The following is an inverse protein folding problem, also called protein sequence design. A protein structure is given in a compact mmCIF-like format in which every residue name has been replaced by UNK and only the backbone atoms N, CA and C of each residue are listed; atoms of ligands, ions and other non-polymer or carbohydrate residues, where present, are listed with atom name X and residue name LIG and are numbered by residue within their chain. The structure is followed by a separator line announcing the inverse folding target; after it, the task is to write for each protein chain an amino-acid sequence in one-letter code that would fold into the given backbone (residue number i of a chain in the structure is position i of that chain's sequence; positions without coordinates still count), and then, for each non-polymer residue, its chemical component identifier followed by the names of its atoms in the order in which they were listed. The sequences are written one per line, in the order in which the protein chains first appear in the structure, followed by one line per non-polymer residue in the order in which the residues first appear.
data_IF_589509342569
#
_entry.id   IF_589509342569
#
_cell.length_a   1.000
_cell.length_b   1.000
_cell.length_c   1.000
_cell.angle_alpha   90.00
_cell.angle_beta   90.00
_cell.angle_gamma   90.00
#
_symmetry.space_group_name_H-M   'P 1'
#
loop_
_entity.id
_entity.type
_entity.pdbx_description
1 polymer ?
#
# COMPACT_ATOMS: atom_id res chain seq x y z
N UNK A 1 24.50 4.64 -21.20
CA UNK A 1 23.80 3.54 -20.68
C UNK A 1 22.98 3.49 -19.67
N UNK A 2 21.66 3.80 -19.84
CA UNK A 2 20.88 4.11 -18.73
C UNK A 2 20.12 3.08 -18.44
N UNK A 3 20.95 2.05 -17.42
CA UNK A 3 20.07 0.61 -17.10
C UNK A 3 18.54 1.17 -16.55
N UNK A 4 17.81 0.02 -16.74
CA UNK A 4 16.26 0.19 -16.42
C UNK A 4 16.56 -0.68 -15.70
N UNK A 5 16.45 0.43 -14.32
CA UNK A 5 15.82 -0.33 -13.28
C UNK A 5 14.90 -1.02 -12.74
N UNK A 6 14.66 -2.20 -11.97
CA UNK A 6 13.72 -3.40 -12.52
C UNK A 6 12.52 -2.80 -10.71
N UNK A 7 11.35 -3.22 -11.37
CA UNK A 7 10.19 -3.56 -10.51
C UNK A 7 10.63 -4.58 -10.00
N UNK A 8 10.93 -4.61 -8.81
CA UNK A 8 10.10 -5.76 -7.64
C UNK A 8 9.02 -6.35 -7.64
N UNK A 9 8.65 -7.16 -8.28
CA UNK A 9 7.15 -7.77 -7.79
C UNK A 9 7.49 -9.20 -7.36
N UNK A 10 7.63 -9.07 -5.97
CA UNK A 10 7.79 -10.61 -5.98
C UNK A 10 5.89 -11.26 -5.16
N UNK A 11 6.24 -12.20 -5.55
CA UNK A 11 4.69 -13.13 -5.89
C UNK A 11 5.49 -13.67 -4.01
N UNK A 12 5.14 -12.50 -3.34
CA UNK A 12 5.49 -13.22 -1.57
C UNK A 12 4.29 -13.78 -1.39
N UNK A 13 3.81 -15.79 -1.61
CA UNK A 13 3.15 -16.44 -0.72
C UNK A 13 3.44 -15.71 0.85
N UNK A 14 2.96 -14.76 1.65
CA UNK A 14 2.86 -14.24 2.41
C UNK A 14 2.53 -15.24 3.54
N UNK A 15 3.46 -14.80 4.74
CA UNK A 15 3.30 -15.83 5.98
C UNK A 15 2.10 -15.98 6.09
N UNK A 16 0.64 -16.28 5.77
CA UNK A 16 -0.37 -16.22 6.13
C UNK A 16 -0.96 -17.33 7.40
N UNK A 17 -0.70 -16.50 8.50
CA UNK A 17 -1.19 -16.93 9.96
C UNK A 17 -3.01 -16.38 9.94
N UNK A 18 -3.52 -17.69 9.99
CA UNK A 18 -5.11 -17.64 10.78
C UNK A 18 -5.16 -17.55 12.31
N UNK A 19 -5.34 -16.07 12.52
CA UNK A 19 -5.87 -16.21 13.95
C UNK A 19 -7.71 -15.74 14.37
N UNK A 20 -7.72 -16.47 15.09
CA UNK A 20 -8.99 -16.23 15.98
C UNK A 20 -8.84 -14.43 16.42
N UNK A 21 -10.09 -14.06 16.46
CA UNK A 21 -10.08 -12.82 17.07
C UNK A 21 -9.70 -12.47 19.15
N UNK A 22 -8.92 -14.00 19.19
CA UNK A 22 -8.47 -13.71 20.56
C UNK A 22 -7.12 -14.00 20.72
N UNK A 23 -6.39 -14.07 19.82
CA UNK A 23 -5.01 -13.74 19.65
C UNK A 23 -4.68 -12.27 19.31
N UNK A 24 -3.67 -11.38 19.95
CA UNK A 24 -3.83 -10.10 20.16
C UNK A 24 -3.28 -9.98 18.43
N UNK A 25 -3.40 -8.53 18.65
CA UNK A 25 -3.00 -7.74 17.10
C UNK A 25 -1.58 -7.80 16.84
N UNK A 26 -1.09 -8.23 16.04
CA UNK A 26 0.42 -8.33 15.77
C UNK A 26 0.98 -7.02 14.83
N UNK A 27 2.05 -6.21 15.48
CA UNK A 27 2.37 -5.17 14.38
C UNK A 27 3.13 -5.31 13.22
N UNK A 28 2.94 -4.88 12.42
CA UNK A 28 3.46 -5.05 10.76
C UNK A 28 2.58 -6.63 10.12
N UNK A 29 0.88 -6.01 10.44
CA UNK A 29 0.19 -7.00 9.57
C UNK A 29 -0.72 -6.18 8.87
N UNK A 30 -0.85 -7.00 7.68
CA UNK A 30 -1.83 -6.57 6.58
C UNK A 30 -2.77 -7.57 7.32
N UNK A 31 -4.19 -7.32 6.85
CA UNK A 31 -5.60 -7.64 7.03
C UNK A 31 -6.30 -7.13 5.32
N UNK A 32 -6.72 -8.70 4.43
CA UNK A 32 -7.23 -8.62 3.49
C UNK A 32 -8.73 -8.92 3.58
N UNK A 33 -9.49 -8.27 3.25
CA UNK A 33 -10.66 -9.13 2.66
C UNK A 33 -10.99 -9.26 1.10
N UNK A 34 -11.26 -10.28 0.36
CA UNK A 34 -11.56 -10.14 -0.96
C UNK A 34 -12.72 -10.38 -1.28
N UNK A 35 -13.79 -10.48 -2.10
CA UNK A 35 -14.88 -10.47 -2.22
C UNK A 35 -15.77 -11.70 -2.07
N UNK A 36 -14.60 -12.45 -3.06
CA UNK A 36 -14.29 -14.05 -2.89
C UNK A 36 -13.91 -15.22 -2.04
N UNK A 37 -13.59 -14.44 -0.37
CA UNK A 37 -13.72 -14.27 1.01
C UNK A 37 -14.67 -14.65 1.86
N UNK A 38 -15.73 -13.59 1.07
CA UNK A 38 -16.74 -13.16 2.33
C UNK A 38 -16.82 -11.39 2.26
N UNK A 39 -17.84 -11.09 2.79
CA UNK A 39 -17.87 -9.29 3.05
C UNK A 39 -18.23 -8.89 4.61
N UNK A 40 -17.14 -7.74 4.48
CA UNK A 40 -17.75 -7.11 5.79
C UNK A 40 -16.58 -7.43 7.16
N UNK A 41 -15.36 -7.75 6.83
CA UNK A 41 -14.49 -8.52 7.86
C UNK A 41 -13.64 -7.73 8.33
N UNK A 42 -13.36 -6.25 7.11
CA UNK A 42 -12.63 -5.10 7.76
C UNK A 42 -13.09 -4.14 8.31
N UNK A 43 -14.16 -4.30 7.62
CA UNK A 43 -15.76 -3.07 8.36
C UNK A 43 -15.62 -3.34 10.23
N UNK A 44 -15.87 -5.05 10.43
CA UNK A 44 -15.79 -5.17 11.92
C UNK A 44 -14.64 -5.04 12.77
N UNK A 45 -13.67 -4.97 11.85
CA UNK A 45 -12.01 -5.43 12.82
C UNK A 45 -11.49 -3.76 13.00
N UNK A 46 -12.30 -3.03 12.00
CA UNK A 46 -12.13 -1.55 12.03
C UNK A 46 -12.66 -0.86 13.02
N UNK A 47 -14.20 -1.11 13.27
CA UNK A 47 -14.89 -0.86 14.48
C UNK A 47 -14.27 -0.97 15.66
N UNK A 48 -13.98 -2.60 15.69
CA UNK A 48 -13.49 -2.76 17.25
C UNK A 48 -11.81 -2.11 17.31
N UNK A 49 -11.18 -1.84 16.32
CA UNK A 49 -10.02 -0.78 16.62
C UNK A 49 -10.35 0.43 17.15
N UNK A 50 -11.48 0.97 16.19
CA UNK A 50 -11.55 2.42 16.98
C UNK A 50 -12.33 2.42 17.90
N UNK A 51 -12.65 1.56 18.80
CA UNK A 51 -13.50 1.52 19.74
C UNK A 51 -12.34 0.97 21.06
N UNK A 52 -11.19 0.40 21.04
CA UNK A 52 -10.35 -0.50 21.35
C UNK A 52 -9.13 1.25 21.43
N UNK A 53 -8.87 1.30 20.61
CA UNK A 53 -7.51 2.30 20.66
C UNK A 53 -7.92 3.59 20.29
N UNK A 54 -8.78 4.42 20.32
CA UNK A 54 -9.46 5.62 20.44
C UNK A 54 -9.10 6.39 19.24
N UNK A 55 -9.33 5.48 18.23
CA UNK A 55 -8.78 5.80 16.67
C UNK A 55 -9.61 6.94 16.21
N UNK A 56 -9.01 8.39 15.76
CA UNK A 56 -9.58 9.26 15.53
C UNK A 56 -8.72 10.18 14.01
N UNK A 57 -9.95 10.64 13.11
CA UNK A 57 -8.54 11.09 11.91
C UNK A 57 -8.17 12.35 11.90
N UNK A 58 -6.99 12.76 11.55
CA UNK A 58 -6.20 13.79 11.46
C UNK A 58 -7.10 14.93 9.90
N UNK A 59 -6.57 15.92 9.44
CA UNK A 59 -7.14 17.28 8.79
C UNK A 59 -6.98 16.39 7.26
N UNK A 60 -6.61 15.72 7.26
CA UNK A 60 -6.34 14.84 5.61
C UNK A 60 -7.18 13.29 5.79
N UNK A 61 -7.84 13.00 6.95
CA UNK A 61 -8.59 12.22 6.85
C UNK A 61 -7.73 10.72 7.12
N UNK A 62 -6.78 10.68 7.53
CA UNK A 62 -5.88 9.81 7.80
C UNK A 62 -6.17 8.86 9.42
N UNK A 63 -6.30 7.70 9.99
CA UNK A 63 -6.60 7.37 11.15
C UNK A 63 -5.20 7.29 11.95
N UNK A 64 -5.66 7.84 13.06
CA UNK A 64 -4.35 8.22 14.68
C UNK A 64 -4.93 7.90 15.22
N UNK A 65 -4.19 7.23 16.09
CA UNK A 65 -4.30 7.01 17.49
C UNK A 65 -2.67 7.65 18.73
N UNK A 66 -3.78 7.36 19.53
CA UNK A 66 -2.77 7.94 20.66
C UNK A 66 -2.09 6.48 21.45
N UNK A 67 -2.39 5.48 21.28
CA UNK A 67 -1.22 4.40 21.63
C UNK A 67 -0.57 4.27 20.87
N UNK A 68 -0.09 4.85 19.81
CA UNK A 68 1.52 4.86 19.32
C UNK A 68 1.28 3.48 17.94
N UNK A 69 -0.41 3.45 17.76
CA UNK A 69 -0.65 2.66 16.91
C UNK A 69 -0.88 3.25 15.43
N UNK A 70 0.45 2.72 14.69
CA UNK A 70 -0.08 3.41 13.54
C UNK A 70 -1.17 2.59 12.32
N UNK A 71 -2.05 3.02 11.46
CA UNK A 71 -3.04 2.61 10.83
C UNK A 71 -3.65 3.16 9.52
N UNK A 72 -4.01 1.99 8.13
CA UNK A 72 -4.21 2.87 6.76
C UNK A 72 -5.13 1.40 6.15
N UNK A 73 -6.23 2.71 5.94
CA UNK A 73 -7.07 1.56 5.13
C UNK A 73 -7.45 1.77 3.69
N UNK A 74 -7.45 0.65 2.98
CA UNK A 74 -7.92 1.08 1.42
C UNK A 74 -8.71 -0.10 0.98
N UNK A 75 -9.55 0.77 -0.34
CA UNK A 75 -10.63 -0.31 -0.43
C UNK A 75 -11.12 0.03 -1.88
N UNK A 76 -11.41 -0.95 -2.57
CA UNK A 76 -11.75 -1.23 -4.56
C UNK A 76 -12.70 -2.41 -4.42
N UNK A 77 -14.12 -2.41 -4.96
CA UNK A 77 -14.98 -2.97 -5.43
C UNK A 77 -15.06 -4.06 -4.02
N UNK A 78 -15.26 -3.75 -3.49
CA UNK A 78 -15.43 -4.61 -2.05
C UNK A 78 -14.33 -5.47 -1.61
N UNK A 79 -12.74 -5.58 -2.08
CA UNK A 79 -11.88 -5.91 -1.39
C UNK A 79 -11.54 -4.42 -0.53
N UNK A 80 -10.85 -5.18 0.50
CA UNK A 80 -10.73 -4.45 1.65
C UNK A 80 -9.15 -4.51 2.17
N UNK A 81 -8.59 -3.82 2.72
CA UNK A 81 -7.33 -3.67 3.38
C UNK A 81 -7.15 -3.04 4.38
N UNK A 82 -6.43 -2.94 5.32
CA UNK A 82 -5.96 -2.86 6.90
C UNK A 82 -4.53 -2.98 7.59
N UNK A 83 -3.38 -1.78 7.06
CA UNK A 83 -2.62 -2.37 7.67
C UNK A 83 -1.83 -1.61 8.96
N UNK A 84 -1.22 -2.21 10.30
CA UNK A 84 -1.10 -2.56 10.96
C UNK A 84 0.33 -1.85 11.66
N UNK A 85 0.97 -0.25 12.23
CA UNK A 85 2.24 -0.57 12.17
C UNK A 85 2.08 -0.08 13.57
N UNK A 86 3.48 -0.76 14.40
CA UNK A 86 3.39 -0.12 15.60
C UNK A 86 5.36 1.12 15.47
N UNK A 87 4.33 2.17 16.28
CA UNK A 87 4.97 3.30 16.07
C UNK A 87 5.69 3.78 14.84
N UNK A 88 5.28 3.09 13.65
CA UNK A 88 5.85 3.58 12.08
C UNK A 88 4.71 3.29 11.68
N UNK A 89 4.75 5.10 11.02
CA UNK A 89 4.05 5.57 10.18
C UNK A 89 3.85 4.34 8.78
N UNK A 90 2.49 3.64 8.25
CA UNK A 90 2.08 3.07 7.31
C UNK A 90 1.15 3.33 6.10
N UNK A 91 0.97 3.29 5.36
CA UNK A 91 0.05 3.39 4.48
C UNK A 91 0.22 2.18 3.35
N UNK A 92 -1.09 2.12 2.96
CA UNK A 92 -1.57 0.72 1.96
C UNK A 92 -2.64 1.08 0.83
N UNK A 93 -2.55 0.66 -0.07
CA UNK A 93 -3.17 1.17 -1.09
C UNK A 93 -4.12 -0.62 -2.26
N UNK A 94 -4.89 -0.79 -2.46
CA UNK A 94 -5.51 -1.93 -3.05
C UNK A 94 -6.08 -1.19 -4.56
N UNK A 95 -5.99 -1.20 -5.50
CA UNK A 95 -6.37 -1.56 -7.09
C UNK A 95 -7.38 -2.99 -7.60
N UNK A 96 -7.75 -3.12 -8.05
CA UNK A 96 -8.38 -3.93 -9.37
C UNK A 96 -7.91 -3.65 -10.90
N UNK A 97 -7.02 -4.93 -10.96
CA UNK A 97 -6.69 -4.94 -12.61
C UNK A 97 -8.07 -4.58 -13.51
N UNK A 98 -9.63 -5.37 -13.29
CA UNK A 98 -10.42 -5.00 -14.25
C UNK A 98 -11.36 -4.06 -14.54
N UNK A 99 -10.91 -3.45 -13.77
CA UNK A 99 -11.81 -1.93 -13.46
C UNK A 99 -10.91 -0.85 -13.59
N UNK A 100 -9.43 -0.62 -13.13
CA UNK A 100 -8.70 0.43 -12.95
C UNK A 100 -8.22 0.72 -14.19
N UNK A 101 -8.15 1.74 -15.19
CA UNK A 101 -7.74 1.95 -15.86
C UNK A 101 -6.48 2.49 -15.87
N UNK A 102 -5.38 2.70 -16.75
CA UNK A 102 -4.15 3.84 -17.12
C UNK A 102 -4.76 5.10 -17.47
N UNK A 103 -4.44 5.84 -16.73
CA UNK A 103 -5.04 7.21 -17.15
C UNK A 103 -3.41 8.24 -17.14
N UNK A 104 -3.58 8.52 -18.61
CA UNK A 104 -2.26 9.29 -18.93
C UNK A 104 -2.05 10.85 -18.33
N UNK A 105 -3.57 11.61 -17.72
CA UNK A 105 -3.15 12.47 -17.44
C UNK A 105 -2.61 12.13 -15.50
N UNK A 106 -3.36 11.76 -15.36
CA UNK A 106 -2.34 10.86 -13.42
C UNK A 106 -0.96 10.57 -14.13
N UNK A 107 -0.44 10.02 -15.17
CA UNK A 107 0.38 9.58 -15.44
C UNK A 107 2.03 11.10 -15.51
N UNK A 108 1.31 12.00 -16.76
CA UNK A 108 1.53 13.32 -17.13
C UNK A 108 1.63 14.21 -15.82
N UNK A 109 1.12 13.72 -14.97
CA UNK A 109 0.51 14.83 -13.41
C UNK A 109 1.93 14.15 -12.65
N UNK A 110 1.42 13.35 -12.03
CA UNK A 110 1.96 12.88 -10.57
C UNK A 110 3.66 11.76 -10.77
N UNK A 111 4.01 11.55 -11.83
CA UNK A 111 4.79 10.11 -12.38
C UNK A 111 6.23 11.01 -12.84
N UNK A 112 7.38 10.35 -11.87
CA UNK A 112 8.49 11.07 -12.44
C UNK A 112 8.83 10.67 -14.32
N UNK A 113 10.16 11.52 -14.63
CA UNK A 113 10.38 10.78 -16.06
C UNK A 113 10.25 9.45 -15.93
N UNK A 114 11.32 9.02 -15.35
CA UNK A 114 11.59 7.34 -15.18
C UNK A 114 10.55 6.40 -15.23
N UNK A 115 9.74 7.05 -14.61
CA UNK A 115 8.15 5.84 -14.25
C UNK A 115 7.19 6.28 -15.55
N UNK A 116 7.21 7.10 -16.19
CA UNK A 116 6.89 7.45 -17.28
C UNK A 116 7.62 6.93 -18.76
N UNK A 117 9.04 6.59 -18.60
CA UNK A 117 9.56 5.88 -19.47
C UNK A 117 9.58 4.69 -19.44
N UNK A 118 8.97 3.75 -18.30
CA UNK A 118 8.80 2.77 -18.00
C UNK A 118 7.52 2.07 -18.19
N UNK A 119 6.60 2.97 -18.05
CA UNK A 119 5.21 2.83 -18.56
C UNK A 119 5.10 2.45 -20.28
N UNK A 120 6.05 3.22 -21.16
CA UNK A 120 6.39 2.98 -22.58
C UNK A 120 6.51 1.74 -22.95
N UNK A 121 7.55 0.98 -22.08
CA UNK A 121 8.65 0.03 -22.43
C UNK A 121 7.83 -1.25 -22.35
N UNK A 122 7.82 -1.45 -23.15
CA UNK A 122 6.43 -2.82 -23.58
C UNK A 122 6.89 -4.00 -23.11
N UNK A 123 8.34 -4.10 -22.80
CA UNK A 123 8.70 -5.29 -22.61
C UNK A 123 8.38 -5.77 -21.06
N UNK A 124 8.06 -4.42 -20.13
CA UNK A 124 7.38 -4.94 -18.80
C UNK A 124 5.89 -5.01 -19.26
N UNK A 125 5.04 -5.75 -17.93
CA UNK A 125 3.60 -6.71 -18.44
C UNK A 125 2.62 -5.41 -17.80
N UNK A 126 1.42 -5.59 -18.26
CA UNK A 126 0.47 -4.65 -18.00
C UNK A 126 0.27 -4.08 -17.06
N UNK A 127 0.77 -4.76 -15.92
CA UNK A 127 0.40 -4.48 -14.09
C UNK A 127 1.04 -2.47 -14.08
N UNK A 128 2.30 -2.17 -14.78
CA UNK A 128 2.94 -1.27 -14.31
C UNK A 128 2.50 -0.20 -13.92
N UNK A 129 1.56 0.28 -14.63
CA UNK A 129 0.19 1.82 -14.31
C UNK A 129 0.01 1.48 -12.75
N UNK A 130 -0.50 0.90 -12.17
CA UNK A 130 -0.97 0.50 -10.93
C UNK A 130 -0.39 0.05 -10.30
N UNK A 131 0.58 -0.78 -10.16
CA UNK A 131 1.96 -0.96 -9.61
C UNK A 131 2.40 0.48 -9.06
N UNK A 132 2.46 1.41 -10.29
CA UNK A 132 3.14 2.85 -9.34
C UNK A 132 2.34 3.35 -9.07
N UNK A 133 0.98 3.46 -9.33
CA UNK A 133 -0.20 4.29 -8.92
C UNK A 133 -0.53 4.04 -7.53
N UNK A 134 -0.75 2.53 -6.59
CA UNK A 134 -0.96 1.99 -5.61
C UNK A 134 0.44 2.21 -5.01
N UNK A 135 1.70 2.30 -5.61
CA UNK A 135 3.02 2.47 -4.70
C UNK A 135 2.84 4.35 -4.51
N UNK A 136 2.33 5.17 -5.34
CA UNK A 136 2.18 6.40 -4.97
C UNK A 136 1.01 6.91 -3.97
N UNK A 137 -0.02 5.90 -4.45
CA UNK A 137 -1.39 6.06 -3.22
C UNK A 137 -0.71 5.29 -1.68
N UNK A 138 -0.33 4.35 -1.80
CA UNK A 138 0.74 4.10 -0.45
C UNK A 138 1.47 5.24 -0.02
N UNK A 139 2.18 5.71 -0.07
CA UNK A 139 3.76 6.46 0.55
C UNK A 139 2.71 7.97 0.34
N UNK A 140 1.65 8.46 -0.13
CA UNK A 140 1.09 9.19 -0.08
C UNK A 140 0.00 9.06 1.45
N UNK A 141 -0.76 7.93 1.65
CA UNK A 141 -1.42 7.15 2.82
C UNK A 141 -0.78 7.33 4.08
N UNK A 142 0.56 6.98 3.87
CA UNK A 142 1.70 7.13 4.90
C UNK A 142 1.98 7.97 5.44
N UNK A 143 2.39 9.37 4.21
CA UNK A 143 2.75 10.78 4.81
C UNK A 143 1.31 11.39 5.54
N UNK A 144 0.02 11.08 4.69
CA UNK A 144 -0.89 11.85 5.21
C UNK A 144 -1.34 13.14 4.62
N UNK A 145 -0.70 13.61 3.09
CA UNK A 145 -1.13 14.76 2.41
C UNK A 145 -2.22 14.88 1.47
N UNK A 146 -2.54 14.06 1.06
CA UNK A 146 -3.40 13.19 -0.04
C UNK A 146 -2.35 13.53 -1.50
N UNK A 147 -3.36 13.69 -2.41
CA UNK A 147 -2.39 13.79 -4.07
C UNK A 147 -1.63 15.28 -3.55
N UNK A 148 -0.51 15.78 -3.74
CA UNK A 148 0.60 16.62 -4.21
C UNK A 148 1.20 16.97 -5.59
N UNK A 149 1.38 18.07 -6.20
CA UNK A 149 1.96 18.21 -7.28
C UNK A 149 3.57 17.62 -7.35
N UNK A 150 4.09 17.81 -6.21
CA UNK A 150 5.60 17.68 -5.69
C UNK A 150 5.76 15.85 -6.01
N UNK A 151 5.10 15.26 -6.18
CA UNK A 151 4.80 13.78 -6.24
C UNK A 151 5.71 13.37 -7.61
N UNK A 152 5.99 14.01 -8.50
CA UNK A 152 6.67 14.14 -9.81
C UNK A 152 7.86 13.50 -9.33
N UNK A 153 8.47 14.56 -8.49
CA UNK A 153 10.04 14.36 -7.66
C UNK A 153 10.32 12.97 -6.97
N UNK A 154 9.71 11.62 -6.86
CA UNK A 154 9.87 10.53 -6.46
C UNK A 154 9.57 10.14 -7.80
N UNK A 155 10.80 9.15 -8.00
CA UNK A 155 11.04 7.55 -8.71
C UNK A 155 10.64 6.51 -8.17
N UNK A 156 9.69 5.60 -7.75
CA UNK A 156 9.16 4.60 -7.13
C UNK A 156 9.38 3.29 -7.23
N UNK A 157 10.27 3.68 -8.98
CA UNK A 157 10.44 2.01 -9.19
C UNK A 157 11.46 1.36 -8.52
N UNK A 158 12.29 1.57 -7.51
CA UNK A 158 12.82 0.58 -6.99
C UNK A 158 12.40 0.46 -5.33
N UNK A 159 10.94 0.38 -5.31
CA UNK A 159 10.21 0.15 -3.89
C UNK A 159 11.08 0.56 -2.80
N UNK A 160 12.05 1.75 -2.83
CA UNK A 160 12.28 2.13 -1.68
C UNK A 160 13.84 3.14 -1.83
N UNK A 161 13.41 4.31 -0.87
CA UNK A 161 14.48 4.91 -1.16
C UNK A 161 14.57 6.38 0.05
N UNK A 162 15.56 7.30 -0.18
CA UNK A 162 15.71 8.77 0.68
C UNK A 162 14.79 9.44 -0.09
N UNK A 163 13.90 10.10 0.91
CA UNK A 163 13.26 11.40 -0.13
C UNK A 163 14.34 12.53 -0.42
N UNK A 164 13.65 13.38 -1.84
CA UNK A 164 14.91 14.28 -1.64
C UNK A 164 14.57 15.41 -1.23
N UNK A 165 15.67 16.32 -0.77
CA UNK A 165 15.34 17.41 -0.43
C UNK A 165 13.96 18.33 -0.57
N UNK A 166 14.34 18.90 -2.07
CA UNK A 166 13.45 19.56 -2.62
C UNK A 166 11.49 19.14 -2.08
N UNK A 167 11.15 17.58 -2.06
CA UNK A 167 10.30 16.79 -1.08
C UNK A 167 10.12 16.99 0.16
N UNK A 168 10.86 17.03 0.92
CA UNK A 168 10.76 17.13 2.26
C UNK A 168 10.64 19.09 2.48
N UNK A 169 10.84 19.78 1.70
CA UNK A 169 10.60 21.42 2.21
C UNK A 169 9.03 21.63 1.95
N UNK A 170 8.41 20.49 1.25
CA UNK A 170 7.13 20.65 0.74
C UNK A 170 5.84 19.74 1.92
N UNK A 171 6.71 18.26 2.73
CA UNK A 171 6.26 17.73 2.87
C UNK A 171 6.16 17.46 4.74
N UNK A 172 5.40 17.81 5.92
CA UNK A 172 5.80 17.77 7.20
C UNK A 172 5.51 16.04 7.83
N UNK A 173 7.33 15.94 7.09
CA UNK A 173 7.39 14.28 7.79
C UNK A 173 8.59 14.34 9.57
N UNK A 174 8.67 13.31 10.19
CA UNK A 174 10.09 13.16 11.24
C UNK A 174 11.13 12.45 10.53
N UNK A 175 10.73 11.75 9.18
CA UNK A 175 11.26 10.99 9.22
C UNK A 175 12.16 10.97 7.58
N UNK A 176 13.38 10.47 6.90
CA UNK A 176 13.69 10.66 5.40
C UNK A 176 13.57 9.79 4.84
N UNK A 177 13.09 8.54 4.80
CA UNK A 177 13.45 7.43 4.25
C UNK A 177 11.92 6.75 4.17
N UNK A 178 11.55 5.70 3.33
CA UNK A 178 10.56 4.86 2.67
C UNK A 178 10.81 3.68 1.94
N UNK A 179 10.16 2.95 2.57
CA UNK A 179 9.86 1.49 2.28
C UNK A 179 8.61 1.07 1.25
N UNK A 180 8.91 0.70 0.52
CA UNK A 180 7.91 0.07 -0.30
C UNK A 180 7.42 -1.28 -1.02
N UNK A 181 6.30 -1.91 -1.10
CA UNK A 181 6.21 -2.95 -1.56
C UNK A 181 5.23 -3.27 -2.33
N UNK A 182 5.10 -4.22 -2.89
CA UNK A 182 4.14 -4.38 -4.40
C UNK A 182 3.65 -5.84 -4.19
N UNK A 183 2.59 -6.55 -3.89
CA UNK A 183 2.04 -7.99 -4.31
C UNK A 183 0.61 -8.15 -4.95
N UNK A 184 0.80 -8.93 -5.73
CA UNK A 184 -0.31 -9.29 -6.42
C UNK A 184 -1.65 -10.54 -6.12
N UNK A 185 -2.80 -10.54 -5.99
CA UNK A 185 -3.51 -11.37 -5.37
C UNK A 185 -4.59 -11.86 -6.22
N UNK A 186 -4.67 -13.26 -6.71
CA UNK A 186 -5.41 -13.55 -7.55
C UNK A 186 -5.37 -13.41 -8.63
N UNK A 187 -4.33 -12.65 -9.33
CA UNK A 187 -4.08 -12.02 -10.32
C UNK A 187 -4.95 -10.81 -10.77
N UNK A 188 -5.59 -10.41 -10.01
CA UNK A 188 -6.49 -9.65 -10.17
C UNK A 188 -6.45 -8.16 -9.43
N UNK A 189 -6.06 -8.41 -7.97
CA UNK A 189 -5.69 -7.46 -7.50
C UNK A 189 -3.85 -6.77 -7.25
N UNK A 190 -3.85 -5.94 -7.64
CA UNK A 190 -2.37 -4.87 -7.10
C UNK A 190 -2.54 -4.03 -6.23
N UNK A 191 -1.57 -5.03 -4.76
CA UNK A 191 -1.13 -4.13 -3.54
C UNK A 191 -0.44 -3.51 -3.56
N UNK A 192 0.03 -2.43 -2.62
CA UNK A 192 1.04 -1.45 -2.14
C UNK A 192 1.03 -1.35 -0.92
N UNK A 193 2.34 -1.58 -0.04
CA UNK A 193 2.41 -1.26 0.97
C UNK A 193 3.42 -0.37 1.49
N UNK A 194 3.24 0.76 1.90
CA UNK A 194 4.61 1.86 2.66
C UNK A 194 4.81 1.93 4.21
N UNK A 195 5.45 2.31 4.38
CA UNK A 195 6.73 2.04 5.85
C UNK A 195 7.53 3.04 5.97
N UNK A 196 7.76 4.05 6.58
CA UNK A 196 8.80 4.96 7.30
C UNK A 196 9.97 3.76 8.20
N UNK A 197 10.19 3.03 7.42
CA UNK A 197 11.18 2.10 8.42
C UNK A 197 12.47 1.25 7.25
N UNK A 198 13.44 0.75 7.81
CA UNK A 198 13.92 -0.49 7.02
C UNK A 198 13.23 -1.60 6.29
N UNK A 199 13.59 -2.00 5.22
CA UNK A 199 12.95 -2.98 4.90
C UNK A 199 12.46 -4.04 5.75
N UNK A 200 10.84 -3.63 5.73
CA UNK A 200 10.42 -5.15 7.04
C UNK A 200 9.07 -5.55 6.82
N UNK A 201 9.34 -7.07 6.74
CA UNK A 201 8.65 -7.74 6.09
C UNK A 201 6.86 -7.87 6.93
N UNK A 202 5.70 -7.29 6.80
CA UNK A 202 4.56 -7.23 6.61
C UNK A 202 3.59 -8.83 6.22
N UNK A 203 3.49 -9.39 7.93
CA UNK A 203 2.71 -10.70 7.43
C UNK A 203 1.53 -9.77 7.00
N UNK A 204 0.47 -10.69 6.18
CA UNK A 204 -0.53 -10.97 4.99
C UNK A 204 -1.68 -11.66 5.90
N UNK A 205 -2.39 -11.56 6.18
CA UNK A 205 -3.39 -12.31 6.91
C UNK A 205 -4.93 -12.24 6.16
N UNK A 206 -5.27 -13.11 5.57
CA UNK A 206 -6.23 -13.33 4.86
C UNK A 206 -8.03 -13.41 5.62
N UNK A 207 -9.14 -12.31 5.72
CA UNK A 207 -10.26 -12.77 6.49
C UNK A 207 -11.07 -13.13 5.23
N UNK A 208 -11.40 -14.27 6.16
CA UNK A 208 -12.87 -15.09 5.35
C UNK A 208 -12.22 -16.17 4.97
N UNK A 209 -13.20 -17.51 5.71
CA UNK A 209 -12.97 -18.58 4.54
C UNK A 209 -11.77 -19.67 4.52
N UNK A 210 -11.94 -21.06 4.79
CA UNK A 210 -10.91 -21.89 4.69
C UNK A 210 -10.29 -22.09 2.66
N UNK A 211 -10.48 -21.42 1.84
CA UNK A 211 -10.18 -21.33 0.48
C UNK A 211 -8.61 -20.47 0.23
N UNK A 212 -7.79 -22.19 -0.31
CA UNK A 212 -6.50 -22.13 -0.64
C UNK A 212 -6.23 -20.99 -2.07
N UNK A 213 -5.91 -20.10 -1.55
CA UNK A 213 -5.39 -19.13 -2.56
C UNK A 213 -4.67 -19.97 -3.74
N UNK A 214 -5.11 -19.71 -4.95
CA UNK A 214 -4.23 -20.48 -6.01
C UNK A 214 -3.56 -19.32 -6.80
N UNK A 215 -2.13 -19.14 -6.29
CA UNK A 215 -1.14 -18.12 -6.79
C UNK A 215 -0.77 -18.59 -8.45
N UNK A 216 -1.35 -17.95 -9.67
CA UNK A 216 -0.86 -18.27 -10.91
C UNK A 216 0.03 -16.97 -11.16
N UNK A 217 1.74 -17.87 -11.70
CA UNK A 217 2.65 -17.18 -11.96
C UNK A 217 2.12 -16.41 -13.60
#
# INVERSE_FOLDING_TARGET
MNSIKKIYIESVTPKISYSGVDGGFKPFTIYLNIPENGNGCIKQLKEMMHSRFGIHRNYAGKPESSFGIELNYSSVNCAETLIIGDKTPVGIDIENRDTSMADEFVSEQYFSDGERKLLEDKSFGDNKFLILWTRREALLKMIGTGLIDEMKYLDLRDGSSIFPDKFLEVVDVTYDYYYLKTFLIGGKYVISYCCADTEREFQVVLLGGESELTFNY
#
